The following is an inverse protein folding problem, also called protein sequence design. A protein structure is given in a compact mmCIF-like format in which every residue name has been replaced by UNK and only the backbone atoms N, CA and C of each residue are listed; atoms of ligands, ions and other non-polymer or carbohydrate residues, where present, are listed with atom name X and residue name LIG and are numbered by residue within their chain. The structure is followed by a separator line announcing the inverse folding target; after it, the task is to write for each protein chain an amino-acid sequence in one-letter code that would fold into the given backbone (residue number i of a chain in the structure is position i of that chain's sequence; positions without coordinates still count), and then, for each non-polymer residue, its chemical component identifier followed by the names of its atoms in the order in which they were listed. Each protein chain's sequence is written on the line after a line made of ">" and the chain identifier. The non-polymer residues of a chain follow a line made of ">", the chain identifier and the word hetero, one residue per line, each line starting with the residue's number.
data_IF_692785184927
#
_entry.id   IF_692785184927
#
_cell.length_a   1.000
_cell.length_b   1.000
_cell.length_c   1.000
_cell.angle_alpha   90.00
_cell.angle_beta   90.00
_cell.angle_gamma   90.00
#
_symmetry.space_group_name_H-M   'P 1'
#
loop_
_entity.id
_entity.type
_entity.pdbx_description
1 polymer ?
#
# COMPACT_ATOMS: atom_id res chain seq x y z
N UNK A 1 -63.82 -9.03 -70.89
CA UNK A 1 -62.43 -8.46 -69.76
C UNK A 1 -63.78 -8.49 -68.44
N UNK A 2 -62.95 -8.97 -67.46
CA UNK A 2 -63.88 -8.49 -66.10
C UNK A 2 -63.31 -7.73 -65.25
N UNK A 3 -63.80 -6.49 -65.47
CA UNK A 3 -63.69 -5.32 -64.52
C UNK A 3 -63.97 -5.79 -63.05
N UNK A 4 -63.15 -6.41 -62.14
CA UNK A 4 -62.99 -6.45 -60.89
C UNK A 4 -62.91 -4.89 -59.87
N UNK A 5 -63.87 -3.98 -59.78
CA UNK A 5 -63.85 -3.41 -58.59
C UNK A 5 -63.48 -3.86 -57.50
N UNK A 6 -62.12 -3.39 -56.93
CA UNK A 6 -61.62 -3.65 -55.37
C UNK A 6 -62.76 -3.06 -54.29
N UNK A 7 -62.98 -3.63 -53.71
CA UNK A 7 -64.17 -3.18 -52.70
C UNK A 7 -63.01 -2.84 -51.81
N UNK A 8 -62.87 -1.67 -51.55
CA UNK A 8 -62.34 -0.86 -50.59
C UNK A 8 -62.67 -1.45 -48.81
N UNK A 9 -61.83 -2.23 -48.18
CA UNK A 9 -62.00 -2.64 -46.34
C UNK A 9 -62.17 -1.46 -45.65
N UNK A 10 -63.52 -1.46 -45.42
CA UNK A 10 -63.73 -0.46 -44.58
C UNK A 10 -63.05 0.17 -42.83
N UNK A 11 -62.68 -1.29 -42.77
CA UNK A 11 -61.45 -1.15 -41.80
C UNK A 11 -60.24 -0.77 -41.90
N UNK A 12 -59.88 -0.86 -43.08
CA UNK A 12 -58.93 -0.24 -43.33
C UNK A 12 -58.66 1.74 -43.63
N UNK A 13 -59.99 1.84 -43.68
CA UNK A 13 -60.35 3.27 -44.09
C UNK A 13 -60.74 4.00 -42.45
N UNK A 14 -60.87 3.10 -41.48
CA UNK A 14 -60.98 3.86 -40.22
C UNK A 14 -59.68 3.20 -39.23
N UNK A 15 -58.58 2.41 -40.10
CA UNK A 15 -57.23 3.07 -38.94
C UNK A 15 -56.52 4.26 -39.73
N UNK A 16 -56.67 4.25 -41.35
CA UNK A 16 -55.94 5.72 -41.61
C UNK A 16 -56.43 6.78 -40.60
N UNK A 17 -57.76 7.03 -40.83
CA UNK A 17 -58.37 8.52 -39.57
C UNK A 17 -57.88 8.58 -38.72
N UNK A 18 -57.79 7.25 -37.85
CA UNK A 18 -56.64 7.46 -36.31
C UNK A 18 -55.59 7.35 -36.42
N UNK A 19 -54.62 7.35 -37.65
CA UNK A 19 -53.35 7.42 -37.34
C UNK A 19 -52.77 9.15 -37.97
N UNK A 20 -54.20 10.08 -38.58
CA UNK A 20 -53.97 11.32 -38.73
C UNK A 20 -54.28 12.52 -37.48
N UNK A 21 -54.57 11.62 -36.14
CA UNK A 21 -54.28 12.90 -34.80
C UNK A 21 -53.16 12.58 -34.59
N UNK A 22 -51.94 13.71 -34.70
CA UNK A 22 -50.83 13.57 -34.15
C UNK A 22 -50.78 13.32 -32.53
N UNK A 23 -50.27 12.29 -32.68
CA UNK A 23 -50.17 11.43 -31.05
C UNK A 23 -49.27 12.52 -29.79
N UNK A 24 -48.48 13.60 -30.72
CA UNK A 24 -47.52 14.50 -30.36
C UNK A 24 -48.36 15.79 -29.68
N UNK A 25 -48.62 16.14 -28.24
CA UNK A 25 -49.17 17.49 -28.46
C UNK A 25 -48.01 18.38 -28.94
N UNK A 26 -48.35 19.46 -29.37
CA UNK A 26 -47.25 20.44 -29.39
C UNK A 26 -46.91 21.01 -27.95
N UNK A 27 -45.47 20.38 -27.68
CA UNK A 27 -45.56 20.77 -26.96
C UNK A 27 -43.74 21.65 -26.88
N UNK A 28 -44.18 23.17 -26.26
CA UNK A 28 -42.76 23.80 -27.03
C UNK A 28 -41.63 22.57 -25.58
N UNK A 29 -41.06 22.01 -26.48
CA UNK A 29 -40.04 21.02 -25.92
C UNK A 29 -38.70 21.97 -26.01
N UNK A 30 -38.96 22.55 -24.84
CA UNK A 30 -37.83 23.08 -23.96
C UNK A 30 -36.43 22.14 -24.40
N UNK A 31 -35.50 22.41 -25.37
CA UNK A 31 -34.49 21.67 -25.48
C UNK A 31 -33.64 21.03 -24.22
N UNK A 32 -33.99 20.10 -23.78
CA UNK A 32 -33.59 19.49 -22.69
C UNK A 32 -32.17 19.28 -23.30
N UNK A 33 -31.07 19.70 -22.65
CA UNK A 33 -29.56 19.81 -22.68
C UNK A 33 -29.67 18.20 -22.68
N UNK A 34 -28.39 17.49 -23.77
CA UNK A 34 -28.34 16.48 -23.89
C UNK A 34 -27.67 15.77 -22.95
N UNK A 35 -28.54 14.82 -22.08
CA UNK A 35 -28.03 14.22 -20.63
C UNK A 35 -26.73 13.71 -21.15
N UNK A 36 -25.50 14.23 -20.38
CA UNK A 36 -24.10 13.63 -20.40
C UNK A 36 -24.30 12.48 -19.75
N UNK A 37 -24.40 10.82 -20.18
CA UNK A 37 -24.14 9.77 -19.50
C UNK A 37 -22.40 9.68 -19.14
N UNK A 38 -22.59 9.47 -18.22
CA UNK A 38 -20.78 9.33 -17.30
C UNK A 38 -20.97 7.91 -17.97
N UNK A 39 -19.56 7.75 -18.52
CA UNK A 39 -19.58 6.40 -18.45
C UNK A 39 -18.97 6.25 -17.57
N UNK A 40 -19.76 5.21 -16.80
CA UNK A 40 -19.39 4.75 -15.22
C UNK A 40 -18.06 3.78 -15.14
N UNK A 41 -17.25 3.45 -16.63
CA UNK A 41 -16.23 2.68 -16.47
C UNK A 41 -14.86 3.62 -16.35
N UNK A 42 -15.44 4.84 -17.16
CA UNK A 42 -14.11 5.85 -17.05
C UNK A 42 -13.95 6.45 -15.92
N UNK A 43 -14.91 6.42 -14.84
CA UNK A 43 -15.16 6.82 -13.25
C UNK A 43 -14.72 5.29 -12.57
N UNK A 44 -14.91 4.47 -12.84
CA UNK A 44 -14.14 3.35 -12.14
C UNK A 44 -12.79 3.19 -12.36
N UNK A 45 -12.38 3.33 -13.62
CA UNK A 45 -11.12 3.13 -13.93
C UNK A 45 -9.89 4.17 -13.29
N UNK A 46 -10.65 5.62 -13.39
CA UNK A 46 -9.77 6.75 -12.96
C UNK A 46 -9.70 6.46 -11.33
N UNK A 47 -10.27 5.46 -10.67
CA UNK A 47 -10.67 5.18 -9.14
C UNK A 47 -9.66 4.29 -8.79
N UNK A 48 -9.42 3.03 -9.82
CA UNK A 48 -8.70 1.72 -10.20
C UNK A 48 -7.14 2.35 -10.24
N UNK A 49 -6.98 3.38 -10.89
CA UNK A 49 -5.73 3.95 -11.20
C UNK A 49 -5.39 4.48 -10.12
N UNK A 50 -5.96 5.33 -9.71
CA UNK A 50 -5.96 6.31 -8.33
C UNK A 50 -4.85 5.13 -7.37
N UNK A 51 -5.61 4.23 -6.71
CA UNK A 51 -5.77 3.34 -5.65
C UNK A 51 -4.32 2.68 -5.94
N UNK A 52 -3.81 2.21 -7.58
CA UNK A 52 -3.16 1.04 -7.78
C UNK A 52 -2.25 2.17 -7.87
N UNK A 53 -2.08 3.66 -8.20
CA UNK A 53 -1.13 4.83 -8.24
C UNK A 53 -0.06 4.83 -6.45
N UNK A 54 -1.21 4.88 -5.81
CA UNK A 54 -0.78 5.21 -4.51
C UNK A 54 -0.74 3.95 -3.56
N UNK A 55 -0.87 2.51 -3.63
CA UNK A 55 -0.81 1.47 -3.19
C UNK A 55 0.91 1.34 -4.45
N UNK A 56 1.24 1.58 -5.65
CA UNK A 56 2.50 1.70 -5.85
C UNK A 56 3.89 2.41 -5.16
N UNK A 57 3.40 3.87 -4.84
CA UNK A 57 4.21 4.83 -4.01
C UNK A 57 4.06 4.38 -3.13
N UNK A 58 3.19 3.44 -1.98
CA UNK A 58 3.83 3.05 -0.59
C UNK A 58 4.73 2.23 -0.88
N UNK A 59 4.73 1.26 -1.64
CA UNK A 59 5.44 0.12 -2.02
C UNK A 59 7.05 0.34 -2.28
N UNK A 60 7.03 1.23 -2.74
CA UNK A 60 8.55 2.07 -3.18
C UNK A 60 9.08 2.78 -2.21
N UNK A 61 7.77 2.87 -1.27
CA UNK A 61 8.24 3.51 0.21
C UNK A 61 9.17 2.61 0.86
N UNK A 62 8.76 1.82 0.82
CA UNK A 62 9.44 0.22 2.03
C UNK A 62 10.64 -0.47 1.01
N UNK A 63 10.92 0.26 -0.10
CA UNK A 63 11.89 -0.26 -0.71
C UNK A 63 13.45 0.37 -1.02
N UNK A 64 13.57 1.52 -0.14
CA UNK A 64 14.67 2.35 0.40
C UNK A 64 15.18 2.68 1.69
N UNK A 65 16.52 2.24 1.63
CA UNK A 65 16.77 1.65 3.09
C UNK A 65 16.88 3.04 4.14
N UNK A 66 16.68 2.59 5.40
CA UNK A 66 16.45 3.92 6.25
C UNK A 66 17.46 3.88 7.20
N UNK A 67 17.84 5.31 7.64
CA UNK A 67 18.49 5.15 8.43
C UNK A 67 18.12 5.86 9.77
N UNK A 68 17.97 5.58 10.83
CA UNK A 68 17.53 5.40 12.23
C UNK A 68 18.35 6.44 13.17
N UNK A 69 19.44 6.77 12.92
CA UNK A 69 19.62 7.42 13.88
C UNK A 69 21.37 7.26 14.16
N UNK A 70 21.95 8.10 14.72
CA UNK A 70 23.21 7.96 15.49
C UNK A 70 23.41 7.95 16.82
N UNK A 71 24.16 6.70 18.06
CA UNK A 71 24.30 6.85 19.11
C UNK A 71 25.47 6.71 19.46
N UNK A 72 25.96 8.08 20.41
CA UNK A 72 27.28 7.79 20.72
C UNK A 72 26.64 7.14 22.26
N UNK A 73 27.82 6.32 22.81
CA UNK A 73 27.91 5.03 23.95
C UNK A 73 29.02 5.13 24.21
N UNK A 74 29.94 5.49 25.40
CA UNK A 74 30.91 5.64 26.13
C UNK A 74 31.54 4.21 26.66
N UNK A 75 30.30 3.52 26.97
CA UNK A 75 30.49 2.17 27.56
C UNK A 75 30.60 1.12 26.61
N UNK A 76 30.99 -0.47 27.03
CA UNK A 76 31.51 -1.04 26.31
C UNK A 76 30.48 -1.80 25.46
N UNK A 77 29.59 -2.25 25.50
CA UNK A 77 28.11 -2.68 25.07
C UNK A 77 26.88 -1.91 24.69
N UNK A 78 26.24 -2.27 24.16
CA UNK A 78 24.30 -2.04 24.09
C UNK A 78 23.72 -3.13 24.10
N UNK A 79 22.37 -3.43 24.68
CA UNK A 79 21.78 -4.05 24.18
C UNK A 79 20.57 -3.47 23.05
N UNK A 80 20.11 -4.62 22.30
CA UNK A 80 19.35 -4.59 21.26
C UNK A 80 18.24 -5.44 21.94
N UNK A 81 16.81 -4.78 21.71
CA UNK A 81 15.43 -5.47 21.67
C UNK A 81 14.97 -5.18 20.65
N UNK A 82 14.31 -6.23 20.25
CA UNK A 82 13.86 -6.30 18.66
C UNK A 82 12.46 -6.81 18.90
N UNK A 83 11.01 -6.09 18.20
CA UNK A 83 10.20 -7.44 18.43
C UNK A 83 9.02 -6.62 17.21
N UNK A 84 8.26 -7.58 17.14
CA UNK A 84 7.17 -6.90 15.53
C UNK A 84 6.13 -5.97 16.58
N UNK A 85 5.89 -4.95 15.44
CA UNK A 85 5.30 -3.82 16.31
C UNK A 85 3.72 -3.62 16.22
N UNK A 86 3.64 -4.32 14.58
CA UNK A 86 2.25 -4.67 14.23
C UNK A 86 1.73 -6.10 14.27
N UNK A 87 1.29 -7.33 13.32
CA UNK A 87 1.08 -7.91 13.40
C UNK A 87 1.90 -9.33 13.87
N UNK A 88 2.36 -10.34 14.52
CA UNK A 88 3.74 -11.30 14.22
C UNK A 88 3.11 -12.20 13.08
N UNK A 89 3.65 -12.04 12.25
CA UNK A 89 3.10 -12.80 10.60
C UNK A 89 4.06 -13.68 9.91
N UNK A 90 5.58 -13.58 10.39
CA UNK A 90 6.81 -14.41 10.65
C UNK A 90 7.70 -13.63 9.70
N UNK A 91 7.98 -12.41 9.93
CA UNK A 91 8.71 -11.65 9.60
C UNK A 91 10.15 -12.12 10.65
N UNK A 92 11.39 -12.14 9.59
CA UNK A 92 12.64 -12.69 9.75
C UNK A 92 13.28 -11.47 8.93
N UNK A 93 14.33 -11.36 10.06
CA UNK A 93 15.60 -10.34 10.04
C UNK A 93 16.68 -10.83 9.87
N UNK A 94 18.10 -10.26 9.53
CA UNK A 94 19.65 -10.57 10.10
C UNK A 94 20.32 -9.41 10.67
N UNK A 95 20.94 -9.52 11.10
CA UNK A 95 22.02 -8.19 11.83
C UNK A 95 23.01 -8.66 11.14
N UNK A 96 23.93 -7.76 11.02
CA UNK A 96 25.27 -7.19 10.84
C UNK A 96 25.44 -5.94 11.36
N UNK A 97 26.78 -6.14 12.06
CA UNK A 97 27.81 -4.78 12.37
C UNK A 97 28.91 -5.35 11.89
N UNK A 98 28.98 -3.76 11.01
CA UNK A 98 30.20 -3.51 9.97
C UNK A 98 30.72 -5.05 9.22
N UNK A 99 29.45 -5.19 8.44
CA UNK A 99 29.43 -6.17 7.71
C UNK A 99 29.38 -7.23 7.83
N UNK A 100 29.31 -7.49 9.00
CA UNK A 100 29.95 -9.02 9.87
C UNK A 100 28.15 -8.93 10.34
N UNK A 101 28.22 -10.58 9.92
CA UNK A 101 26.67 -11.03 10.02
C UNK A 101 26.79 -11.41 11.75
N UNK A 102 26.53 -10.59 12.60
CA UNK A 102 25.93 -11.34 14.35
C UNK A 102 25.73 -11.70 14.49
N UNK A 103 23.83 -12.01 14.02
CA UNK A 103 22.66 -12.76 14.19
C UNK A 103 22.12 -12.72 12.50
N UNK A 104 22.15 -14.09 12.07
CA UNK A 104 21.52 -14.30 10.92
C UNK A 104 20.13 -14.53 10.28
N UNK A 105 19.77 -14.88 11.47
CA UNK A 105 18.36 -14.99 11.68
C UNK A 105 17.85 -14.59 12.80
N UNK A 106 16.73 -13.47 13.00
CA UNK A 106 15.85 -13.27 14.14
C UNK A 106 14.36 -13.09 13.76
N UNK A 107 13.36 -14.62 14.08
CA UNK A 107 12.35 -14.36 13.61
C UNK A 107 11.69 -12.98 14.99
N UNK A 108 10.91 -11.99 14.16
CA UNK A 108 10.62 -10.74 14.70
C UNK A 108 8.84 -11.31 15.36
N UNK A 109 8.87 -11.56 16.50
CA UNK A 109 7.09 -11.23 17.35
C UNK A 109 6.37 -10.94 18.46
N UNK A 110 5.90 -10.87 18.59
CA UNK A 110 4.99 -10.12 19.69
C UNK A 110 5.64 -9.88 20.60
N UNK A 111 6.25 -10.79 21.45
CA UNK A 111 7.52 -10.72 22.56
C UNK A 111 8.72 -10.15 21.96
N UNK A 112 9.14 -9.56 22.89
CA UNK A 112 10.80 -8.85 22.06
C UNK A 112 11.56 -9.50 22.66
N UNK A 113 12.39 -9.78 22.23
CA UNK A 113 13.73 -10.48 21.79
C UNK A 113 15.04 -9.36 22.15
N UNK A 114 15.61 -9.38 22.76
CA UNK A 114 16.62 -9.02 22.85
C UNK A 114 18.64 -9.43 22.73
N UNK A 115 19.37 -9.32 22.53
CA UNK A 115 20.91 -9.56 22.92
C UNK A 115 21.98 -8.16 23.09
N UNK A 116 23.11 -8.92 23.65
CA UNK A 116 23.63 -7.77 23.94
C UNK A 116 24.76 -7.99 22.44
N UNK A 117 25.27 -6.28 22.01
CA UNK A 117 26.03 -6.10 20.96
C UNK A 117 27.26 -5.31 22.05
N UNK A 118 28.58 -6.15 21.85
CA UNK A 118 29.72 -5.80 21.97
C UNK A 118 30.21 -5.12 21.28
N UNK A 119 30.73 -3.35 21.50
CA UNK A 119 31.02 -2.30 20.77
C UNK A 119 32.58 -2.25 20.73
N UNK A 120 33.60 -1.95 19.30
CA UNK A 120 34.77 -1.38 18.85
C UNK A 120 34.37 -0.31 18.99
N UNK A 121 35.92 0.37 19.33
CA UNK A 121 36.18 1.81 19.17
C UNK A 121 35.97 2.00 18.17
N UNK A 122 35.16 3.77 18.50
CA UNK A 122 34.94 4.43 16.98
C UNK A 122 33.66 4.09 16.51
N UNK A 123 33.36 3.72 15.35
CA UNK A 123 32.10 3.51 14.58
C UNK A 123 31.61 2.23 14.36
N UNK A 124 30.33 2.05 14.92
CA UNK A 124 30.02 0.33 14.91
C UNK A 124 28.36 1.19 13.65
N UNK A 125 28.33 0.19 12.87
CA UNK A 125 27.74 0.51 11.91
C UNK A 125 26.50 -1.28 11.84
N UNK A 126 25.69 -1.03 12.27
CA UNK A 126 24.59 -1.72 12.72
C UNK A 126 23.65 -1.96 11.67
N UNK A 127 23.34 -2.91 10.58
CA UNK A 127 22.37 -3.28 9.77
C UNK A 127 21.44 -3.80 10.13
N UNK A 128 20.16 -3.68 10.48
CA UNK A 128 18.87 -4.90 10.22
C UNK A 128 18.17 -5.13 8.91
N UNK A 129 18.82 -6.21 8.10
CA UNK A 129 18.66 -6.62 7.18
C UNK A 129 16.85 -7.17 7.41
N UNK A 130 15.71 -7.03 6.27
CA UNK A 130 14.92 -7.76 6.24
C UNK A 130 15.38 -9.02 5.47
N UNK A 131 15.01 -10.10 5.72
CA UNK A 131 14.97 -11.32 5.09
C UNK A 131 13.64 -11.47 4.30
N UNK A 132 12.67 -11.57 4.94
CA UNK A 132 11.30 -11.26 4.46
C UNK A 132 10.23 -10.31 4.31
N UNK A 133 9.20 -10.84 4.02
CA UNK A 133 7.88 -9.84 4.62
C UNK A 133 6.68 -10.55 4.96
N UNK A 134 6.73 -11.52 5.68
CA UNK A 134 5.85 -12.12 6.27
C UNK A 134 5.02 -12.68 5.18
N UNK A 135 3.74 -12.99 6.04
CA UNK A 135 2.23 -13.41 5.06
C UNK A 135 1.87 -12.13 4.56
N UNK A 136 1.99 -11.00 5.59
CA UNK A 136 1.41 -9.87 4.76
C UNK A 136 2.18 -8.64 4.80
N UNK A 137 3.35 -8.52 4.49
CA UNK A 137 4.53 -7.20 4.58
C UNK A 137 4.05 -6.07 4.41
N UNK A 138 4.79 -4.90 4.47
CA UNK A 138 6.38 -5.04 4.20
C UNK A 138 6.47 -5.92 5.90
N UNK A 139 8.50 -5.91 5.90
CA UNK A 139 8.35 -6.42 7.44
C UNK A 139 8.76 -5.50 8.86
N UNK A 140 8.30 -5.84 9.25
CA UNK A 140 7.64 -4.33 10.07
C UNK A 140 8.52 -4.85 11.48
N UNK A 141 9.10 -3.68 12.10
CA UNK A 141 9.59 -3.69 13.68
C UNK A 141 10.11 -2.92 14.32
N UNK A 142 9.90 -3.24 15.83
CA UNK A 142 10.28 -1.82 16.55
C UNK A 142 11.78 -2.25 17.55
N UNK A 143 13.06 -1.44 17.33
CA UNK A 143 14.59 -1.41 17.25
C UNK A 143 14.83 -0.52 18.81
N UNK A 144 14.20 -1.04 19.55
CA UNK A 144 14.81 -0.36 21.57
C UNK A 144 16.38 -0.61 21.62
N UNK A 145 17.04 0.44 22.12
CA UNK A 145 18.75 0.09 22.23
C UNK A 145 18.75 1.44 23.37
N UNK A 146 19.41 0.36 24.28
CA UNK A 146 20.07 0.51 25.87
C UNK A 146 21.17 0.53 25.81
N UNK A 147 21.94 1.32 26.19
CA UNK A 147 23.65 1.64 26.52
C UNK A 147 23.90 0.27 28.11
N UNK A 148 25.02 0.44 28.41
CA UNK A 148 25.36 -0.70 29.47
C UNK A 148 25.26 -0.20 30.78
N UNK A 149 24.42 1.09 31.07
CA UNK A 149 23.83 1.80 32.31
C UNK A 149 22.25 1.27 32.26
N UNK A 150 21.75 0.77 30.96
CA UNK A 150 20.05 0.67 31.22
C UNK A 150 19.52 1.89 30.78
N UNK A 151 20.27 3.00 30.66
CA UNK A 151 20.11 3.89 30.12
C UNK A 151 19.23 3.95 28.18
N UNK A 152 17.86 3.93 27.69
CA UNK A 152 17.77 4.25 26.61
C UNK A 152 18.39 5.31 25.85
N UNK A 153 19.10 4.65 24.94
CA UNK A 153 19.57 5.64 23.70
C UNK A 153 19.27 5.76 22.51
N UNK A 154 18.00 5.03 21.88
CA UNK A 154 17.57 4.42 20.63
C UNK A 154 16.07 4.06 20.52
N UNK A 155 15.26 4.06 20.09
CA UNK A 155 13.98 3.49 19.92
C UNK A 155 13.49 4.17 18.21
N UNK A 156 13.59 3.26 17.47
CA UNK A 156 12.48 3.46 16.00
C UNK A 156 11.69 2.51 15.92
N UNK A 157 11.34 2.47 14.52
CA UNK A 157 10.36 1.42 14.04
C UNK A 157 11.04 1.36 12.51
N UNK A 158 10.72 0.74 11.79
CA UNK A 158 10.89 0.29 10.59
C UNK A 158 9.90 -0.33 9.56
N UNK A 159 9.22 -0.33 8.61
CA UNK A 159 8.94 -1.09 7.39
C UNK A 159 9.83 -1.33 6.16
N UNK A 160 10.28 -2.31 6.33
CA UNK A 160 11.24 -2.39 5.23
C UNK A 160 10.78 -4.05 4.12
N UNK A 161 11.02 -3.20 2.68
CA UNK A 161 10.62 -4.69 1.46
C UNK A 161 12.07 -5.75 1.92
N UNK A 162 12.19 -7.22 1.42
CA UNK A 162 13.11 -7.96 1.54
C UNK A 162 14.32 -7.83 1.19
N UNK A 163 15.34 -7.49 1.69
CA UNK A 163 16.78 -7.18 1.39
C UNK A 163 16.84 -5.59 1.19
N UNK A 164 16.24 -4.97 1.46
CA UNK A 164 16.14 -3.56 2.48
C UNK A 164 16.64 -3.45 4.03
N UNK A 165 17.02 -2.68 4.08
CA UNK A 165 18.10 -2.63 5.66
C UNK A 165 17.67 -1.18 6.28
N UNK A 166 17.80 -1.24 7.71
CA UNK A 166 17.37 0.07 8.32
C UNK A 166 19.32 -0.07 9.40
N UNK A 167 19.45 1.16 9.46
CA UNK A 167 20.87 1.10 10.19
C UNK A 167 20.72 2.00 11.20
N UNK A 168 21.50 1.80 12.30
CA UNK A 168 22.12 2.87 12.89
C UNK A 168 23.52 2.86 13.24
N UNK A 169 24.16 4.00 13.08
CA UNK A 169 25.42 3.96 13.63
C UNK A 169 25.99 4.28 15.54
N UNK A 170 26.81 3.67 15.47
CA UNK A 170 26.96 3.69 17.06
C UNK A 170 28.38 4.25 16.96
N UNK A 171 28.53 4.98 18.00
CA UNK A 171 29.81 5.63 18.37
C UNK A 171 30.39 5.53 19.63
N UNK A 172 31.19 4.40 19.46
CA UNK A 172 32.00 4.28 20.83
C UNK A 172 33.47 4.85 21.03
N UNK A 173 33.45 5.99 22.14
CA UNK A 173 34.13 6.57 22.34
C UNK A 173 35.82 5.89 22.87
#
# INVERSE_FOLDING_TARGET
>A
LLNLKKKENPYLKKLEDKNKKSFFPDANVKEKKPERFINSNEFYLSRLNKKQSEATKNINKFKVDQFLGEIRNDGEYVNIILRDHEYPDGDLIKVEVNENVVMPAILLTEKAKGFKLDLSSGFNVVDFIALNQGSSGPNTAEVIVYDDLGRLVGNNRWNLATGVKATYIIYKK
#
